data_IF_607372557489
#
_entry.id   IF_607372557489
#
_cell.length_a   1.000
_cell.length_b   1.000
_cell.length_c   1.000
_cell.angle_alpha   90.00
_cell.angle_beta   90.00
_cell.angle_gamma   90.00
#
_symmetry.space_group_name_H-M   'P 1'
#
loop_
_entity.id
_entity.type
_entity.pdbx_description
1 polymer ?
#
# COMPACT_ATOMS: atom_id res chain seq x y z
N UNK A 1 -1.61 -14.07 10.18
CA UNK A 1 -2.45 -13.80 10.81
C UNK A 1 -3.03 -14.29 12.40
N UNK A 2 -2.02 -15.55 12.77
CA UNK A 2 -2.97 -15.88 14.12
C UNK A 2 -2.02 -14.81 15.13
N UNK A 3 -0.98 -13.95 14.79
CA UNK A 3 -0.41 -13.38 15.98
C UNK A 3 -0.76 -11.95 16.81
N UNK A 4 -1.46 -11.36 15.34
CA UNK A 4 -2.31 -10.05 16.18
C UNK A 4 -3.28 -10.34 16.44
N UNK A 5 -4.14 -11.46 16.83
CA UNK A 5 -5.27 -11.78 17.14
C UNK A 5 -4.92 -12.13 18.15
N UNK A 6 -3.97 -13.03 18.72
CA UNK A 6 -3.40 -13.32 19.63
C UNK A 6 -3.06 -12.29 20.72
N UNK A 7 -2.14 -11.40 20.07
CA UNK A 7 -1.98 -9.54 20.85
C UNK A 7 -2.64 -9.35 21.04
N UNK A 8 -4.01 -9.21 20.38
CA UNK A 8 -4.97 -8.26 20.73
C UNK A 8 -5.76 -9.47 21.84
N UNK A 9 -6.17 -10.60 22.04
CA UNK A 9 -6.47 -11.26 23.02
C UNK A 9 -6.13 -10.97 24.28
N UNK A 10 -4.66 -11.16 23.96
CA UNK A 10 -3.55 -10.96 25.39
C UNK A 10 -3.68 -9.53 25.97
N UNK A 11 -3.95 -8.31 25.11
CA UNK A 11 -4.34 -7.02 25.51
C UNK A 11 -5.97 -6.95 26.50
N UNK A 12 -6.95 -7.40 25.37
CA UNK A 12 -7.65 -7.54 26.64
C UNK A 12 -7.88 -8.50 27.47
N UNK A 13 -7.08 -9.47 27.81
CA UNK A 13 -7.37 -9.82 29.06
C UNK A 13 -6.33 -9.27 29.78
N UNK A 14 -5.82 -7.96 29.63
CA UNK A 14 -4.81 -7.65 30.22
C UNK A 14 -5.71 -6.17 30.94
N UNK A 15 -6.46 -6.05 29.59
CA UNK A 15 -6.92 -4.44 30.06
C UNK A 15 -8.94 -4.48 30.16
N UNK A 16 -9.33 -5.43 30.25
CA UNK A 16 -10.38 -5.61 30.33
C UNK A 16 -11.26 -5.02 29.17
N UNK A 17 -10.51 -4.43 27.85
CA UNK A 17 -11.36 -4.04 26.76
C UNK A 17 -10.71 -4.05 25.46
N UNK A 18 -11.30 -3.94 24.55
CA UNK A 18 -10.89 -3.99 22.79
C UNK A 18 -10.07 -2.82 22.51
N UNK A 19 -9.78 -3.23 21.54
CA UNK A 19 -8.93 -1.71 20.68
C UNK A 19 -9.45 -1.32 20.02
N UNK A 20 -10.11 -0.13 19.63
CA UNK A 20 -10.73 0.78 18.92
C UNK A 20 -10.09 0.70 17.47
N UNK A 21 -10.22 -0.01 16.72
CA UNK A 21 -9.75 -0.49 14.99
C UNK A 21 -10.94 0.49 14.15
N UNK A 22 -11.29 1.62 14.54
CA UNK A 22 -12.25 2.72 13.66
C UNK A 22 -11.12 3.44 12.97
N UNK A 23 -9.89 3.62 12.94
CA UNK A 23 -8.77 4.40 12.25
C UNK A 23 -8.48 3.53 10.77
N UNK A 24 -8.44 2.11 11.09
CA UNK A 24 -7.86 0.96 10.44
C UNK A 24 -9.35 0.92 9.25
N UNK A 25 -10.54 0.76 9.97
CA UNK A 25 -11.85 0.65 8.68
C UNK A 25 -11.62 2.15 8.23
N UNK A 26 -11.45 3.43 8.68
CA UNK A 26 -11.37 4.49 7.47
C UNK A 26 -10.60 4.05 6.55
N UNK A 27 -9.42 3.53 7.19
CA UNK A 27 -8.20 3.52 6.23
C UNK A 27 -8.76 2.66 4.93
N UNK A 28 -8.99 1.25 5.05
CA UNK A 28 -9.45 0.59 4.66
C UNK A 28 -10.88 0.43 3.16
N UNK A 29 -11.59 1.39 3.59
CA UNK A 29 -12.61 2.26 2.78
C UNK A 29 -12.03 3.24 1.92
N UNK A 30 -11.00 3.98 2.72
CA UNK A 30 -10.27 5.15 1.54
C UNK A 30 -9.32 4.52 0.69
N UNK A 31 -8.87 3.70 0.50
CA UNK A 31 -8.00 2.60 0.20
C UNK A 31 -9.20 1.82 -1.08
N UNK A 32 -10.19 1.30 -1.01
CA UNK A 32 -10.90 0.74 -1.81
C UNK A 32 -11.49 1.67 -2.55
N UNK A 33 -11.95 2.54 -2.31
CA UNK A 33 -12.43 3.88 -2.98
C UNK A 33 -11.08 4.39 -3.70
N UNK A 34 -10.07 4.69 -3.21
CA UNK A 34 -9.18 5.70 -3.87
C UNK A 34 -8.95 4.36 -5.44
N UNK A 35 -8.66 3.08 -4.89
CA UNK A 35 -8.52 2.03 -6.32
C UNK A 35 -9.74 2.21 -7.21
N UNK A 36 -11.11 1.91 -6.70
CA UNK A 36 -12.48 1.78 -7.37
C UNK A 36 -12.27 2.93 -8.16
N UNK A 37 -12.03 4.07 -7.67
CA UNK A 37 -11.80 5.54 -8.41
C UNK A 37 -11.24 5.47 -9.80
N UNK A 38 -10.01 5.40 -9.30
CA UNK A 38 -9.04 5.39 -10.10
C UNK A 38 -9.02 4.64 -11.67
N UNK A 39 -8.91 3.23 -10.71
CA UNK A 39 -9.66 2.37 -12.12
C UNK A 39 -10.76 2.72 -13.17
N UNK A 40 -11.85 2.86 -12.36
CA UNK A 40 -13.30 2.91 -13.39
C UNK A 40 -12.78 4.63 -13.68
N UNK A 41 -11.88 5.56 -13.72
CA UNK A 41 -11.47 6.79 -14.47
C UNK A 41 -10.61 6.04 -15.49
N UNK A 42 -9.71 5.46 -15.07
CA UNK A 42 -8.58 4.85 -16.66
C UNK A 42 -9.35 3.98 -17.29
N UNK A 43 -10.33 3.08 -17.04
CA UNK A 43 -10.94 2.54 -17.76
C UNK A 43 -11.83 3.42 -18.85
N UNK A 44 -12.55 4.08 -18.08
CA UNK A 44 -13.41 4.96 -18.65
C UNK A 44 -12.25 5.76 -19.99
N UNK A 45 -11.26 6.03 -19.69
CA UNK A 45 -10.37 6.68 -20.35
C UNK A 45 -10.17 5.79 -21.33
N UNK A 46 -9.62 4.93 -21.23
CA UNK A 46 -9.32 3.97 -22.23
C UNK A 46 -9.80 3.03 -23.66
N UNK A 47 -11.15 3.12 -22.70
CA UNK A 47 -12.14 2.68 -23.93
C UNK A 47 -12.65 3.81 -24.45
N UNK A 48 -12.74 5.16 -23.83
CA UNK A 48 -13.23 6.34 -24.86
C UNK A 48 -11.80 6.73 -25.82
N UNK A 49 -10.47 6.18 -25.94
CA UNK A 49 -9.32 6.61 -26.52
C UNK A 49 -9.15 5.48 -27.68
N UNK A 50 -9.67 4.32 -27.49
CA UNK A 50 -9.35 3.04 -28.53
C UNK A 50 -10.92 2.84 -28.91
N UNK A 51 -11.89 3.54 -28.69
CA UNK A 51 -12.97 2.88 -29.19
C UNK A 51 -13.21 3.76 -30.87
N UNK A 52 -12.14 3.68 -31.46
CA UNK A 52 -12.52 3.73 -33.00
C UNK A 52 -11.58 2.43 -33.77
N UNK A 53 -12.74 2.69 -35.32
CA UNK A 53 -13.15 1.20 -35.57
C UNK A 53 -11.58 1.22 -36.48
N UNK A 54 -10.70 1.68 -36.59
CA UNK A 54 -9.64 1.08 -37.61
C UNK A 54 -8.41 0.52 -37.14
N UNK A 55 -8.51 0.19 -35.74
CA UNK A 55 -7.08 -0.52 -35.11
C UNK A 55 -7.65 -1.86 -34.58
N UNK A 56 -6.16 -2.63 -33.77
CA UNK A 56 -6.58 -3.39 -33.30
C UNK A 56 -7.10 -3.11 -32.11
N UNK A 57 -8.12 -2.80 -31.97
CA UNK A 57 -9.14 -2.50 -30.38
C UNK A 57 -8.86 -3.25 -29.26
N UNK A 58 -9.07 -4.78 -29.31
CA UNK A 58 -9.04 -5.75 -28.61
C UNK A 58 -7.58 -6.22 -28.15
N UNK A 59 -6.54 -5.81 -28.78
CA UNK A 59 -5.00 -6.30 -28.40
C UNK A 59 -4.76 -5.20 -27.29
N UNK A 60 -4.86 -4.24 -27.70
CA UNK A 60 -4.17 -3.06 -26.97
C UNK A 60 -5.39 -2.31 -25.41
N UNK A 61 -6.79 -3.16 -25.71
CA UNK A 61 -7.96 -3.55 -24.40
C UNK A 61 -7.29 -4.19 -23.60
N UNK A 62 -6.98 -5.39 -23.83
CA UNK A 62 -6.32 -6.91 -23.47
C UNK A 62 -5.27 -6.06 -22.40
N UNK A 63 -4.39 -4.93 -22.93
CA UNK A 63 -3.28 -4.92 -22.41
C UNK A 63 -3.49 -3.55 -21.45
N UNK A 64 -3.93 -2.93 -22.19
CA UNK A 64 -4.43 -1.69 -20.61
C UNK A 64 -5.52 -2.45 -19.78
N UNK A 65 -5.94 -3.55 -19.90
CA UNK A 65 -6.89 -3.91 -18.63
C UNK A 65 -5.52 -4.47 -17.79
N UNK A 66 -4.60 -5.23 -18.65
CA UNK A 66 -3.59 -6.03 -17.64
C UNK A 66 -3.16 -5.02 -16.85
N UNK A 67 -2.66 -3.71 -17.32
CA UNK A 67 -2.13 -2.92 -16.63
C UNK A 67 -2.73 -2.34 -15.46
N UNK A 68 -3.62 -1.70 -15.86
CA UNK A 68 -4.99 -1.50 -14.58
C UNK A 68 -5.36 -2.16 -13.88
N UNK A 69 -5.48 -3.73 -13.88
CA UNK A 69 -5.41 -5.02 -12.75
C UNK A 69 -4.10 -5.09 -11.98
N UNK A 70 -2.98 -5.05 -12.56
CA UNK A 70 -2.18 -5.05 -11.80
C UNK A 70 -1.59 -3.88 -11.28
N UNK A 71 -2.30 -2.51 -11.68
CA UNK A 71 -2.43 -1.34 -10.74
C UNK A 71 -3.32 -1.68 -9.53
N UNK A 72 -4.35 -1.61 -9.58
CA UNK A 72 -5.45 -2.20 -8.34
C UNK A 72 -4.76 -3.06 -7.67
N UNK A 73 -4.41 -4.35 -7.67
CA UNK A 73 -3.63 -5.27 -6.97
C UNK A 73 -2.80 -4.87 -6.21
N UNK A 74 -1.65 -3.99 -6.93
CA UNK A 74 -0.88 -3.45 -6.04
C UNK A 74 -1.29 -2.37 -4.69
N UNK A 75 -2.36 -1.64 -5.20
CA UNK A 75 -2.60 -0.37 -4.29
C UNK A 75 -3.83 -1.51 -3.26
N UNK A 76 -4.12 -2.47 -3.67
CA UNK A 76 -5.05 -3.52 -2.31
C UNK A 76 -4.03 -4.13 -1.46
N UNK A 77 -2.51 -4.61 -2.15
CA UNK A 77 -1.62 -5.32 -0.95
C UNK A 77 -0.92 -4.00 -0.49
N UNK A 78 -0.86 -2.78 -0.58
CA UNK A 78 0.00 -2.11 0.23
C UNK A 78 -0.87 -1.77 1.00
N UNK A 79 -2.25 -1.12 0.54
CA UNK A 79 -3.20 -1.00 1.84
C UNK A 79 -3.45 -2.13 3.16
N UNK A 80 -3.32 -2.82 2.43
CA UNK A 80 -3.52 -4.41 3.52
C UNK A 80 -2.03 -3.60 4.76
N UNK A 81 -1.15 -4.35 3.31
CA UNK A 81 0.98 -3.68 4.66
C UNK A 81 0.63 -2.46 5.66
N UNK A 82 -0.74 -1.47 5.08
CA UNK A 82 -0.78 -0.20 6.07
C UNK A 82 -1.28 -0.77 6.83
N UNK A 83 -2.51 -1.27 6.69
CA UNK A 83 -3.71 -1.93 7.92
C UNK A 83 -2.86 -3.18 8.51
N UNK A 84 -1.88 -3.41 8.38
CA UNK A 84 -1.33 -4.67 9.54
C UNK A 84 -0.52 -3.82 10.16
N UNK A 85 0.23 -2.72 9.51
CA UNK A 85 1.07 -1.81 10.33
C UNK A 85 0.22 -1.22 11.27
N UNK A 86 -0.71 -0.32 10.77
CA UNK A 86 -1.48 0.64 11.99
C UNK A 86 -2.10 0.07 12.69
N UNK A 87 -2.63 -1.78 12.94
CA UNK A 87 -3.22 -2.37 14.05
C UNK A 87 -1.89 -2.57 14.77
N UNK A 88 -0.86 -3.59 14.28
CA UNK A 88 0.21 -3.12 15.15
C UNK A 88 0.91 -1.69 16.32
N UNK A 89 0.61 -0.60 15.54
CA UNK A 89 1.51 0.32 16.09
C UNK A 89 0.13 0.77 17.49
N UNK A 90 -1.36 0.33 16.59
CA UNK A 90 -2.50 0.91 17.75
C UNK A 90 -2.55 -0.25 18.65
N UNK A 91 -2.16 -1.46 18.87
CA UNK A 91 -1.79 -2.63 19.59
C UNK A 91 -0.38 -2.06 21.18
N UNK A 92 0.63 -1.74 20.30
CA UNK A 92 1.83 -0.76 20.80
C UNK A 92 1.12 0.22 21.78
N UNK A 93 1.29 1.01 20.94
CA UNK A 93 0.48 2.20 21.20
C UNK A 93 -0.12 2.38 22.71
N UNK A 94 -1.21 1.82 22.94
CA UNK A 94 -2.37 1.34 23.70
C UNK A 94 -1.02 0.35 25.14
N UNK A 95 -0.06 -0.35 24.84
CA UNK A 95 0.17 -0.77 25.91
C UNK A 95 1.37 -0.30 26.40
N UNK A 96 2.15 0.52 25.63
CA UNK A 96 2.61 2.03 26.14
C UNK A 96 1.89 2.91 27.57
N UNK A 97 0.45 3.08 26.79
CA UNK A 97 0.11 3.86 27.43
C UNK A 97 -0.66 3.18 28.66
N UNK A 98 -0.75 1.83 28.86
CA UNK A 98 -0.99 0.90 30.01
C UNK A 98 0.41 0.68 30.87
N UNK A 99 1.20 0.97 30.42
CA UNK A 99 2.94 1.25 31.20
C UNK A 99 3.41 2.07 31.63
N UNK A 100 2.39 3.38 31.18
CA UNK A 100 2.85 4.74 31.90
C UNK A 100 1.76 4.91 32.60
N UNK A 101 0.47 4.16 32.41
CA UNK A 101 -0.69 4.75 33.83
C UNK A 101 -0.48 3.51 35.43
N UNK A 102 0.38 2.88 35.13
CA UNK A 102 1.00 1.69 36.68
C UNK A 102 1.91 1.98 36.90
N UNK A 103 1.75 2.88 38.16
CA UNK A 103 2.86 3.53 39.32
C UNK A 103 4.01 2.47 39.20
N UNK A 104 5.05 3.31 39.12
CA UNK A 104 6.44 2.61 39.26
C UNK A 104 6.63 1.68 40.30
N UNK A 105 7.12 0.54 40.34
CA UNK A 105 8.12 -0.38 40.77
C UNK A 105 8.38 -2.13 40.69
N UNK A 106 7.24 -2.58 40.83
CA UNK A 106 7.18 -3.95 40.60
C UNK A 106 6.83 -4.40 39.58
N UNK A 107 5.75 -3.91 38.76
CA UNK A 107 5.53 -4.77 37.15
C UNK A 107 5.46 -4.29 36.16
N UNK A 108 6.74 -3.13 35.91
CA UNK A 108 7.16 -2.22 35.25
C UNK A 108 8.07 -3.17 34.34
N UNK A 109 8.73 -4.39 34.80
CA UNK A 109 9.67 -5.20 34.15
C UNK A 109 8.90 -6.16 33.41
N UNK A 110 7.69 -6.80 33.67
CA UNK A 110 7.00 -7.58 33.43
C UNK A 110 5.87 -6.81 32.40
N UNK A 111 5.47 -5.84 32.04
CA UNK A 111 4.95 -5.25 30.96
C UNK A 111 6.26 -4.57 29.98
N UNK A 112 7.65 -4.38 30.14
CA UNK A 112 8.46 -4.41 29.54
C UNK A 112 8.81 -5.82 28.76
N UNK A 113 8.90 -6.62 29.25
CA UNK A 113 9.29 -8.03 28.65
C UNK A 113 7.76 -8.20 28.10
N UNK A 114 6.91 -8.15 28.07
CA UNK A 114 5.07 -8.29 27.58
C UNK A 114 5.24 -7.33 26.80
N UNK A 115 5.92 -6.04 26.17
CA UNK A 115 6.11 -5.06 25.41
C UNK A 115 7.05 -5.95 23.98
N UNK A 116 8.08 -6.03 24.53
CA UNK A 116 9.32 -6.62 23.75
C UNK A 116 8.76 -7.80 23.19
N UNK A 117 7.72 -8.67 23.71
CA UNK A 117 7.28 -10.31 22.97
C UNK A 117 6.47 -9.88 22.49
N UNK A 118 5.93 -8.75 22.42
CA UNK A 118 4.64 -8.33 21.99
C UNK A 118 5.20 -7.81 20.17
N UNK A 119 6.01 -6.80 20.99
CA UNK A 119 6.69 -5.66 19.58
C UNK A 119 7.35 -6.98 18.49
N UNK A 120 8.29 -8.23 19.46
CA UNK A 120 9.20 -9.36 18.91
C UNK A 120 8.49 -10.21 18.31
N UNK A 121 7.03 -10.38 18.14
CA UNK A 121 6.25 -11.29 17.13
C UNK A 121 5.80 -10.90 16.16
N UNK A 122 5.42 -9.34 16.55
CA UNK A 122 4.99 -8.55 15.42
C UNK A 122 5.76 -8.39 14.26
N UNK A 123 7.09 -8.11 15.09
CA UNK A 123 8.60 -7.65 13.93
C UNK A 123 8.60 -9.31 12.96
N UNK A 124 8.55 -10.17 13.60
CA UNK A 124 8.54 -11.35 13.18
C UNK A 124 7.76 -11.79 12.19
N UNK A 125 6.31 -11.93 12.70
CA UNK A 125 5.08 -12.09 12.01
C UNK A 125 5.54 -11.16 10.42
N UNK A 126 5.58 -9.95 10.79
CA UNK A 126 6.02 -8.96 9.10
C UNK A 126 6.40 -9.58 8.47
N UNK A 127 8.24 -9.81 9.24
CA UNK A 127 9.18 -10.14 8.44
C UNK A 127 9.14 -11.12 7.90
N UNK A 128 8.70 -12.33 8.30
CA UNK A 128 8.44 -13.57 7.36
C UNK A 128 7.02 -13.63 6.50
N UNK A 129 5.95 -13.37 6.30
CA UNK A 129 5.08 -12.78 6.09
C UNK A 129 5.16 -11.91 4.65
N UNK A 130 6.12 -10.65 5.23
CA UNK A 130 5.67 -9.58 3.71
C UNK A 130 7.23 -9.13 3.16
N UNK A 131 8.42 -9.94 4.09
CA UNK A 131 9.85 -9.38 3.59
C UNK A 131 9.57 -9.92 2.27
N UNK A 132 9.44 -11.27 2.11
CA UNK A 132 10.42 -12.06 1.00
C UNK A 132 9.34 -11.63 -0.35
N UNK A 133 8.30 -10.97 0.10
CA UNK A 133 7.55 -10.01 -1.25
C UNK A 133 8.03 -8.84 -1.72
N UNK A 134 8.37 -7.77 -0.67
CA UNK A 134 8.59 -6.73 -0.65
C UNK A 134 9.78 -6.52 -1.79
N UNK A 135 10.80 -7.32 -1.87
CA UNK A 135 11.92 -7.10 -3.05
C UNK A 135 11.54 -7.62 -4.58
N UNK A 136 10.91 -8.63 -4.60
CA UNK A 136 10.09 -9.01 -5.88
C UNK A 136 9.22 -7.99 -6.50
N UNK A 137 8.57 -7.62 -5.44
CA UNK A 137 7.33 -6.54 -5.79
C UNK A 137 7.30 -5.25 -5.86
N UNK A 138 8.82 -4.68 -5.21
CA UNK A 138 9.56 -3.41 -5.68
C UNK A 138 9.91 -3.69 -7.30
N UNK A 139 10.89 -4.65 -7.48
CA UNK A 139 11.44 -4.86 -8.95
C UNK A 139 9.97 -5.04 -9.97
N UNK A 140 9.15 -5.26 -9.60
CA UNK A 140 8.25 -5.89 -10.53
C UNK A 140 7.48 -4.06 -10.74
N UNK A 141 7.36 -3.66 -9.70
CA UNK A 141 6.16 -2.29 -9.55
C UNK A 141 7.30 -0.98 -10.41
N UNK A 142 8.64 -1.54 -10.18
CA UNK A 142 9.57 -0.33 -10.22
C UNK A 142 9.74 -0.28 -12.10
N UNK A 143 10.20 -1.75 -12.51
CA UNK A 143 10.29 -2.28 -14.51
C UNK A 143 8.56 -1.30 -14.97
N UNK A 144 7.34 -2.19 -14.36
CA UNK A 144 6.34 -1.95 -14.57
C UNK A 144 6.16 -0.36 -14.66
N UNK A 145 6.39 0.58 -13.62
CA UNK A 145 6.29 2.15 -13.63
C UNK A 145 7.10 2.43 -14.61
N UNK A 146 8.69 2.01 -14.84
CA UNK A 146 9.10 2.97 -16.11
C UNK A 146 8.77 2.55 -17.10
N UNK A 147 7.75 1.35 -17.48
CA UNK A 147 7.06 1.35 -18.62
C UNK A 147 6.23 2.43 -18.99
N UNK A 148 5.25 2.33 -18.07
CA UNK A 148 3.89 3.05 -18.17
C UNK A 148 4.33 4.48 -18.18
N UNK A 149 5.48 5.03 -17.55
CA UNK A 149 6.11 6.66 -17.22
C UNK A 149 6.83 6.62 -19.31
N UNK A 150 7.72 5.36 -19.56
CA UNK A 150 7.97 5.59 -20.83
C UNK A 150 6.56 6.06 -21.86
N UNK A 151 5.44 5.37 -21.60
CA UNK A 151 3.90 5.21 -22.73
C UNK A 151 3.63 6.61 -22.25
N UNK A 152 3.54 6.98 -21.51
CA UNK A 152 2.97 8.48 -21.23
C UNK A 152 3.64 9.68 -21.80
N UNK A 153 5.17 9.39 -21.62
CA UNK A 153 6.20 10.45 -22.33
C UNK A 153 5.57 10.45 -24.06
N UNK A 154 5.57 9.19 -24.51
CA UNK A 154 5.44 8.92 -25.83
C UNK A 154 4.30 9.51 -26.39
N UNK A 155 2.79 9.43 -25.49
CA UNK A 155 1.81 10.14 -25.92
C UNK A 155 1.77 11.65 -26.09
N UNK A 156 2.37 11.85 -24.83
CA UNK A 156 2.54 13.26 -24.74
C UNK A 156 3.25 14.01 -26.06
N UNK A 157 4.21 13.43 -26.57
CA UNK A 157 4.82 13.69 -27.84
C UNK A 157 4.21 13.61 -29.07
N UNK A 158 3.24 12.77 -29.26
CA UNK A 158 1.97 12.52 -29.90
C UNK A 158 0.91 14.10 -30.38
N UNK A 159 0.86 14.50 -28.98
CA UNK A 159 0.01 15.43 -28.66
C UNK A 159 0.75 16.77 -29.11
N UNK A 160 1.90 16.76 -28.76
CA UNK A 160 2.70 18.30 -29.43
C UNK A 160 3.17 18.51 -31.18
N UNK A 161 2.37 17.27 -31.57
CA UNK A 161 2.30 17.96 -33.32
C UNK A 161 1.31 18.69 -33.68
N UNK A 162 1.75 19.63 -33.77
CA UNK A 162 0.81 20.56 -34.16
C UNK A 162 -1.03 20.29 -35.09
N UNK A 163 -1.00 19.15 -35.79
CA UNK A 163 -1.73 18.13 -36.67
C UNK A 163 -2.85 17.73 -35.93
N UNK A 164 -2.69 17.28 -34.53
CA UNK A 164 -3.85 16.22 -33.89
C UNK A 164 -4.15 17.31 -32.59
N UNK A 165 -5.03 18.23 -33.00
CA UNK A 165 -5.96 19.35 -31.45
C UNK A 165 -7.12 18.71 -31.37
N UNK A 166 -6.72 17.71 -30.33
CA UNK A 166 -7.82 17.46 -29.95
C UNK A 166 -7.87 18.12 -28.44
N UNK A 167 -9.33 18.87 -28.72
CA UNK A 167 -9.43 19.91 -27.33
C UNK A 167 -9.49 19.12 -26.21
N UNK A 168 -9.50 17.72 -25.56
CA UNK A 168 -9.89 17.30 -24.80
C UNK A 168 -9.14 17.19 -23.75
N UNK A 169 -9.34 17.76 -22.57
CA UNK A 169 -8.26 17.75 -21.13
C UNK A 169 -7.55 16.11 -20.68
N UNK A 170 -8.81 15.20 -20.72
CA UNK A 170 -8.89 14.26 -20.64
C UNK A 170 -7.33 13.14 -20.39
N UNK A 171 -6.04 13.40 -22.06
CA UNK A 171 -5.55 13.05 -21.74
C UNK A 171 -4.06 13.28 -21.25
N UNK A 172 -4.42 15.02 -20.84
CA UNK A 172 -3.29 15.50 -20.56
C UNK A 172 -3.48 15.10 -18.51
N UNK A 173 -4.63 15.13 -18.38
CA UNK A 173 -5.64 14.94 -16.91
C UNK A 173 -4.65 13.01 -16.52
N UNK A 174 -4.76 12.10 -17.66
CA UNK A 174 -4.69 10.44 -17.45
C UNK A 174 -2.81 10.58 -17.40
N UNK A 175 -2.21 11.11 -18.02
CA UNK A 175 -0.51 10.99 -18.37
C UNK A 175 -0.39 12.03 -16.87
N UNK A 176 -1.03 12.84 -16.23
CA UNK A 176 -0.10 13.39 -14.91
C UNK A 176 -0.53 12.35 -13.88
N UNK A 177 -1.90 12.14 -13.88
CA UNK A 177 -2.68 11.17 -12.63
C UNK A 177 -2.03 9.72 -12.47
N UNK A 178 -1.38 9.11 -13.35
CA UNK A 178 -1.11 7.90 -13.36
C UNK A 178 0.86 7.93 -12.94
N UNK A 179 1.35 8.61 -13.10
CA UNK A 179 2.88 8.49 -12.80
C UNK A 179 2.65 8.64 -11.21
N UNK A 180 1.82 9.99 -10.70
CA UNK A 180 2.00 10.40 -9.45
C UNK A 180 0.94 9.10 -8.58
N UNK A 181 0.30 8.51 -9.02
CA UNK A 181 -0.38 7.44 -8.13
C UNK A 181 0.61 6.21 -8.25
N UNK A 182 1.80 6.02 -9.36
CA UNK A 182 3.17 5.33 -9.03
C UNK A 182 3.76 5.53 -8.16
N UNK A 183 4.39 6.99 -8.11
CA UNK A 183 5.04 7.24 -7.46
C UNK A 183 4.49 7.32 -5.83
N UNK A 184 3.64 7.32 -5.21
CA UNK A 184 3.00 7.19 -4.27
C UNK A 184 2.90 5.73 -3.79
N UNK A 185 2.78 5.03 -4.50
CA UNK A 185 2.98 3.31 -4.32
C UNK A 185 4.24 2.99 -3.98
N UNK A 186 5.26 3.87 -4.99
CA UNK A 186 6.81 3.42 -4.61
C UNK A 186 7.39 3.93 -3.47
N UNK A 187 6.96 5.12 -2.95
CA UNK A 187 7.00 6.24 -1.77
C UNK A 187 6.44 5.03 -0.83
N UNK A 188 5.43 4.40 -0.80
CA UNK A 188 4.93 3.32 0.16
C UNK A 188 6.35 2.31 0.30
N UNK A 189 6.23 1.37 -0.87
CA UNK A 189 6.95 0.62 -0.78
C UNK A 189 8.53 0.67 -0.14
N UNK A 190 9.16 1.86 -0.78
CA UNK A 190 10.46 2.54 0.06
C UNK A 190 10.61 2.38 1.42
N UNK A 191 9.39 2.89 1.88
CA UNK A 191 9.31 2.82 3.18
C UNK A 191 8.96 2.27 4.15
N UNK A 192 8.01 0.94 3.48
CA UNK A 192 7.32 0.16 3.83
C UNK A 192 9.16 -1.02 4.02
N UNK A 193 9.69 -1.18 2.64
CA UNK A 193 10.83 -2.31 2.60
C UNK A 193 12.08 -1.48 3.48
N UNK A 194 12.38 -0.19 3.35
CA UNK A 194 13.14 0.47 4.24
C UNK A 194 13.23 0.13 6.01
N UNK A 195 11.90 0.53 6.07
CA UNK A 195 11.19 -0.28 7.43
C UNK A 195 12.05 -2.12 8.15
N UNK A 196 11.29 -2.51 6.92
CA UNK A 196 11.74 -4.09 7.23
C UNK A 196 13.37 -4.33 7.38
N UNK A 197 13.96 -3.48 6.27
CA UNK A 197 15.45 -3.91 5.92
C UNK A 197 16.27 -3.60 7.28
N UNK A 198 15.78 -2.36 8.22
CA UNK A 198 16.49 -1.66 9.47
C UNK A 198 16.08 -2.88 10.76
N UNK A 199 14.81 -3.15 10.25
CA UNK A 199 14.08 -4.34 11.17
C UNK A 199 15.27 -5.71 11.48
N UNK A 200 15.86 -5.45 9.70
CA UNK A 200 16.69 -6.99 10.04
C UNK A 200 18.22 -6.68 10.24
N UNK A 201 18.60 -5.53 10.03
CA UNK A 201 19.82 -5.36 10.34
C UNK A 201 20.38 -5.48 11.97
N UNK A 202 18.55 -5.01 13.14
CA UNK A 202 19.34 -5.14 14.42
C UNK A 202 18.66 -6.13 15.15
N UNK A 203 18.56 -7.25 14.01
CA UNK A 203 18.06 -8.48 15.01
C UNK A 203 19.18 -9.46 14.79
N UNK A 204 20.92 -9.11 13.87
CA UNK A 204 21.60 -9.54 13.37
C UNK A 204 22.90 -9.27 14.77
N UNK A 205 22.60 -8.21 14.81
CA UNK A 205 23.65 -7.21 16.19
C UNK A 205 23.03 -8.09 17.32
#
# INVERSE_FOLDING_TARGET
>A
MNALYENEVCLINTTGAATNYCVVKMLVVVVVWNGVILHSFFHFYFVNQNYSSDKPFLANYVSSCLYMYVDLAMELVLGLCDCLLLIARLQLERLVWIAKSLDATAQTGRLFQFYVSMYNRTVVVLKDNLSPYFGPLILLHCTYACLEAAVCILDVESYLDPREKDDSILPVVANIMWPLSDVKKLTALFLLGGGVNAMNSNAIA
#
